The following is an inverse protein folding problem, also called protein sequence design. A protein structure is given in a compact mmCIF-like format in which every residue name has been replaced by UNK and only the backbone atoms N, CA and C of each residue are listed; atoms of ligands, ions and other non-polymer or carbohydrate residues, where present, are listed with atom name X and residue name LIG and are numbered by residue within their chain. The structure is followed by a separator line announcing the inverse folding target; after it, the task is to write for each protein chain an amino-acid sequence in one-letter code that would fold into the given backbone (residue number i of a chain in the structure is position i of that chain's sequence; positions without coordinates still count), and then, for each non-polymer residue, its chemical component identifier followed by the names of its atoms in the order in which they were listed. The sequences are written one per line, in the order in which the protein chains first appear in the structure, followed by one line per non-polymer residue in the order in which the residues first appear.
data_IF_188362472594
#
_entry.id   IF_188362472594
#
_cell.length_a   1.000
_cell.length_b   1.000
_cell.length_c   1.000
_cell.angle_alpha   90.00
_cell.angle_beta   90.00
_cell.angle_gamma   90.00
#
_symmetry.space_group_name_H-M   'P 1'
#
loop_
_entity.id
_entity.type
_entity.pdbx_description
1 polymer ?
#
# COMPACT_ATOMS: atom_id res chain seq x y z
N UNK A 1 -7.09 40.10 -19.12
CA UNK A 1 -6.10 39.05 -18.48
C UNK A 1 -6.87 37.49 -18.80
N UNK A 2 -6.11 36.82 -19.52
CA UNK A 2 -6.71 35.48 -20.07
C UNK A 2 -5.96 34.63 -18.52
N UNK A 3 -6.90 33.47 -18.86
CA UNK A 3 -6.69 32.26 -18.16
C UNK A 3 -5.75 31.12 -18.25
N UNK A 4 -5.14 30.46 -17.31
CA UNK A 4 -4.59 28.96 -17.57
C UNK A 4 -4.78 28.28 -16.84
N UNK A 5 -5.79 27.40 -16.85
CA UNK A 5 -6.31 26.04 -16.65
C UNK A 5 -5.66 24.96 -15.46
N UNK A 6 -7.15 23.85 -15.24
CA UNK A 6 -6.51 23.09 -14.38
C UNK A 6 -6.26 22.04 -14.94
N UNK A 7 -5.17 21.15 -14.36
CA UNK A 7 -4.80 20.09 -14.67
C UNK A 7 -5.54 18.94 -14.94
N UNK A 8 -5.63 18.22 -16.01
CA UNK A 8 -6.57 17.11 -16.25
C UNK A 8 -5.80 15.56 -16.09
N UNK A 9 -6.87 15.09 -14.64
CA UNK A 9 -6.73 13.59 -14.29
C UNK A 9 -6.88 12.75 -15.19
N UNK A 10 -5.68 11.20 -15.79
CA UNK A 10 -6.54 10.45 -16.81
C UNK A 10 -7.01 9.29 -15.72
N UNK A 11 -7.88 9.32 -15.14
CA UNK A 11 -8.67 8.11 -14.99
C UNK A 11 -9.78 7.67 -15.72
N UNK A 12 -9.72 6.83 -16.67
CA UNK A 12 -10.88 6.56 -17.47
C UNK A 12 -12.89 6.02 -16.56
N UNK A 13 -12.86 6.46 -15.96
CA UNK A 13 -14.20 6.77 -14.90
C UNK A 13 -14.97 5.87 -15.86
N UNK A 14 -15.59 4.52 -15.83
CA UNK A 14 -16.68 3.81 -16.40
C UNK A 14 -17.64 3.71 -15.33
N UNK A 15 -19.36 4.15 -15.42
CA UNK A 15 -20.64 4.04 -14.47
C UNK A 15 -20.89 2.49 -15.53
N UNK A 16 -21.51 1.64 -13.97
CA UNK A 16 -21.39 0.41 -13.83
C UNK A 16 -23.13 0.33 -14.14
N UNK A 17 -23.37 -0.59 -15.21
CA UNK A 17 -24.96 -1.25 -15.78
C UNK A 17 -25.31 -1.87 -14.37
N UNK A 18 -26.58 -1.97 -14.04
CA UNK A 18 -26.78 -3.23 -13.18
C UNK A 18 -27.61 -4.34 -14.07
N UNK A 19 -26.83 -5.92 -13.45
CA UNK A 19 -27.45 -6.96 -13.59
C UNK A 19 -28.06 -7.25 -12.77
N UNK A 20 -29.40 -7.91 -12.87
CA UNK A 20 -31.03 -7.93 -12.57
C UNK A 20 -30.65 -9.86 -11.71
N UNK A 21 -30.25 -9.81 -10.65
CA UNK A 21 -31.42 -11.13 -10.21
C UNK A 21 -31.88 -10.80 -8.67
N UNK A 22 -32.54 -11.46 -8.15
CA UNK A 22 -33.63 -10.85 -7.44
C UNK A 22 -33.47 -12.14 -6.11
N UNK A 23 -33.29 -11.23 -4.56
CA UNK A 23 -33.78 -11.94 -2.92
C UNK A 23 -32.46 -11.88 -2.60
N UNK A 24 -32.82 -10.25 -1.76
CA UNK A 24 -32.90 -10.42 0.15
C UNK A 24 -31.87 -10.81 0.81
N UNK A 25 -31.07 -10.53 1.72
CA UNK A 25 -30.72 -8.76 2.67
C UNK A 25 -29.07 -9.20 2.43
N UNK A 26 -28.48 -8.21 1.97
CA UNK A 26 -27.11 -8.08 2.70
C UNK A 26 -27.20 -6.14 2.38
N UNK A 27 -26.87 -5.45 3.33
CA UNK A 27 -26.41 -4.10 3.09
C UNK A 27 -25.70 -4.00 2.34
N UNK A 28 -26.00 -3.66 0.89
CA UNK A 28 -24.84 -3.34 0.35
C UNK A 28 -24.51 -2.43 -0.20
N UNK A 29 -23.59 -1.43 0.77
CA UNK A 29 -23.22 -0.52 0.44
C UNK A 29 -22.31 -0.32 -0.35
N UNK A 30 -22.89 -0.48 -1.78
CA UNK A 30 -21.66 -0.69 -2.94
C UNK A 30 -21.31 0.99 -2.53
N UNK A 31 -19.65 1.17 -2.71
CA UNK A 31 -18.74 2.19 -2.69
C UNK A 31 -18.94 3.02 -4.16
N UNK A 32 -19.90 4.07 -3.28
CA UNK A 32 -20.11 5.58 -4.65
C UNK A 32 -19.06 5.46 -5.49
N UNK A 33 -18.00 5.21 -5.25
CA UNK A 33 -16.67 5.52 -6.14
C UNK A 33 -15.93 4.71 -6.17
N UNK A 34 -15.18 3.67 -6.70
CA UNK A 34 -14.69 2.50 -6.48
C UNK A 34 -13.70 2.45 -8.15
N UNK A 35 -12.49 2.84 -7.38
CA UNK A 35 -11.17 2.47 -8.83
C UNK A 35 -11.26 0.61 -8.98
N UNK A 36 -10.59 0.58 -9.68
CA UNK A 36 -10.07 -1.14 -10.37
C UNK A 36 -9.16 -0.82 -11.18
N UNK A 37 -7.82 -2.02 -11.07
CA UNK A 37 -6.84 -2.63 -11.84
C UNK A 37 -6.35 -2.80 -11.17
N UNK A 38 -4.68 -3.37 -11.43
CA UNK A 38 -3.88 -4.86 -11.32
C UNK A 38 -2.73 -4.35 -10.81
N UNK A 39 -2.75 -5.00 -9.69
CA UNK A 39 -1.27 -4.83 -9.06
C UNK A 39 0.10 -5.19 -9.86
N UNK A 40 -0.21 -5.49 -11.03
CA UNK A 40 0.97 -5.07 -11.93
C UNK A 40 1.25 -3.96 -12.32
N UNK A 41 0.28 -3.49 -12.52
CA UNK A 41 0.15 -2.04 -13.18
C UNK A 41 0.66 -1.06 -11.95
N UNK A 42 -0.38 -0.89 -10.49
CA UNK A 42 0.09 -0.05 -9.80
C UNK A 42 -0.02 -0.83 -8.58
N UNK A 43 1.32 -1.07 -7.92
CA UNK A 43 1.57 -1.87 -6.42
C UNK A 43 0.97 -1.14 -5.42
N UNK A 44 0.67 -2.44 -4.53
CA UNK A 44 -0.10 -2.03 -3.46
C UNK A 44 0.82 -0.45 -2.72
N UNK A 45 2.09 -0.31 -2.25
CA UNK A 45 3.07 0.47 -1.80
C UNK A 45 2.11 1.91 -2.19
N UNK A 46 2.22 2.07 -4.11
CA UNK A 46 2.02 2.93 -4.73
C UNK A 46 0.60 3.87 -4.26
N UNK A 47 -0.32 2.75 -4.24
CA UNK A 47 -1.46 2.73 -4.13
C UNK A 47 -2.07 3.41 -2.54
N UNK A 48 -1.63 3.08 -1.74
CA UNK A 48 -1.45 3.20 -0.48
C UNK A 48 -0.80 4.80 -0.21
N UNK A 49 0.25 4.66 -0.44
CA UNK A 49 0.85 6.44 -0.34
C UNK A 49 0.04 7.38 -1.29
N UNK A 50 -1.07 6.95 -2.37
CA UNK A 50 -1.54 7.70 -2.82
C UNK A 50 -3.08 7.92 -2.12
N UNK A 51 -4.07 6.63 -1.70
CA UNK A 51 -4.76 6.82 -0.65
C UNK A 51 -4.49 7.97 1.12
N UNK A 52 -3.35 7.32 1.48
CA UNK A 52 -2.61 8.55 2.27
C UNK A 52 -2.43 9.93 2.24
N UNK A 53 -2.03 10.02 0.64
CA UNK A 53 -1.56 11.38 0.67
C UNK A 53 -2.76 12.12 0.53
N UNK A 54 -3.96 11.87 0.24
CA UNK A 54 -5.11 12.34 0.12
C UNK A 54 -6.36 12.31 1.18
N UNK A 55 -5.60 11.48 2.13
CA UNK A 55 -6.59 10.81 3.26
C UNK A 55 -8.21 10.42 3.08
N UNK A 56 -7.76 9.42 2.16
CA UNK A 56 -9.31 8.50 1.63
C UNK A 56 -9.19 7.72 2.36
N UNK A 57 -10.93 7.44 3.18
CA UNK A 57 -11.43 6.39 3.70
C UNK A 57 -11.49 5.49 2.89
N UNK A 58 -11.41 3.81 3.06
CA UNK A 58 -12.15 3.07 2.30
C UNK A 58 -11.71 1.71 2.29
N UNK A 59 -11.78 0.82 1.27
CA UNK A 59 -11.26 -0.71 1.40
C UNK A 59 -10.04 -0.59 -0.04
N UNK A 60 -9.23 -1.54 0.27
CA UNK A 60 -8.39 -2.14 -0.54
C UNK A 60 -8.46 -3.49 -0.78
N UNK A 61 -8.82 -3.87 -2.03
CA UNK A 61 -9.26 -5.51 -1.82
C UNK A 61 -8.56 -5.88 -2.97
N UNK A 62 -8.44 -6.94 -3.18
CA UNK A 62 -7.16 -7.56 -3.70
C UNK A 62 -7.55 -9.24 -3.73
N UNK A 63 -7.72 -9.74 -5.03
CA UNK A 63 -7.52 -11.15 -5.78
C UNK A 63 -6.86 -11.64 -6.32
N UNK A 64 -6.50 -12.56 -5.99
CA UNK A 64 -5.29 -13.28 -6.95
C UNK A 64 -5.94 -14.86 -6.50
N UNK A 65 -6.02 -15.75 -7.86
CA UNK A 65 -5.71 -17.11 -7.37
C UNK A 65 -6.59 -17.58 -6.36
N UNK A 66 -7.84 -16.80 -6.47
CA UNK A 66 -9.08 -17.61 -5.82
C UNK A 66 -9.16 -16.84 -4.28
N UNK A 67 -7.95 -16.10 -3.83
CA UNK A 67 -7.89 -15.53 -2.38
C UNK A 67 -7.92 -14.26 -2.55
N UNK A 68 -8.74 -13.66 -1.79
CA UNK A 68 -9.23 -12.35 -1.37
C UNK A 68 -8.57 -12.02 -0.23
N UNK A 69 -7.76 -10.45 -0.12
CA UNK A 69 -7.51 -9.68 1.02
C UNK A 69 -8.13 -8.36 1.15
N UNK A 70 -8.42 -7.60 1.96
CA UNK A 70 -8.74 -6.83 2.09
C UNK A 70 -8.38 -5.81 2.76
N UNK A 71 -7.92 -4.38 3.20
CA UNK A 71 -7.06 -3.80 3.69
C UNK A 71 -7.84 -2.59 3.91
N UNK A 72 -8.68 -1.94 5.17
CA UNK A 72 -9.46 -1.13 5.67
C UNK A 72 -8.34 0.26 6.43
N UNK A 73 -9.07 0.96 5.17
CA UNK A 73 -7.85 2.90 5.74
C UNK A 73 -9.04 3.58 6.12
N UNK A 74 -8.48 4.60 6.99
CA UNK A 74 -8.96 5.71 7.85
C UNK A 74 -8.25 6.41 8.12
N UNK A 75 -7.90 7.98 7.89
CA UNK A 75 -7.25 8.99 8.10
C UNK A 75 -5.91 9.02 8.51
N UNK A 76 -5.08 7.75 7.16
CA UNK A 76 -3.75 7.77 7.03
C UNK A 76 -3.27 6.52 7.84
N UNK A 77 -4.03 5.76 8.52
CA UNK A 77 -3.92 4.58 8.91
C UNK A 77 -4.40 3.19 8.26
N UNK A 78 -3.90 2.01 8.42
CA UNK A 78 -4.40 1.13 8.30
C UNK A 78 -4.97 0.49 9.70
N UNK A 79 -6.68 0.42 9.89
CA UNK A 79 -7.01 0.30 11.02
C UNK A 79 -8.11 -1.67 11.19
N UNK A 80 -7.91 -2.18 9.76
CA UNK A 80 -7.88 -3.72 10.04
C UNK A 80 -7.10 -4.29 8.32
N UNK A 81 -7.41 -5.53 9.03
CA UNK A 81 -7.07 -6.34 7.39
C UNK A 81 -7.67 -7.62 7.31
N UNK A 82 -8.31 -8.29 6.76
CA UNK A 82 -9.22 -9.88 6.40
C UNK A 82 -8.21 -10.61 4.92
N UNK A 83 -8.68 -11.42 5.37
CA UNK A 83 -8.33 -12.60 3.79
C UNK A 83 -9.05 -14.27 4.07
N UNK A 84 -8.94 -14.56 2.91
CA UNK A 84 -10.01 -15.54 2.61
C UNK A 84 -8.92 -16.58 2.68
N UNK A 85 -7.31 -16.53 2.72
CA UNK A 85 -6.61 -17.78 2.77
C UNK A 85 -6.29 -18.08 4.21
N UNK A 86 -6.43 -19.55 4.21
CA UNK A 86 -6.36 -19.73 5.32
C UNK A 86 -5.18 -19.95 6.75
N UNK A 87 -4.03 -19.74 5.92
CA UNK A 87 -2.91 -19.48 6.59
C UNK A 87 -2.84 -17.76 7.01
N UNK A 88 -3.19 -17.26 7.09
CA UNK A 88 -3.81 -15.73 7.37
C UNK A 88 -4.59 -15.64 8.52
N UNK A 89 -4.88 -17.13 8.75
CA UNK A 89 -5.80 -16.89 10.37
C UNK A 89 -5.60 -16.88 11.17
N UNK A 90 -6.27 -16.02 12.45
CA UNK A 90 -5.65 -15.97 13.80
C UNK A 90 -5.18 -17.46 13.97
N UNK A 91 -5.80 -18.50 14.31
CA UNK A 91 -5.46 -19.76 14.43
C UNK A 91 -3.63 -20.32 13.67
N UNK A 92 -4.23 -19.97 12.64
CA UNK A 92 -2.63 -21.00 11.43
C UNK A 92 -1.81 -19.76 11.99
N UNK A 93 -1.73 -18.08 12.28
CA UNK A 93 -0.62 -17.62 12.82
C UNK A 93 -0.60 -18.01 14.07
N UNK A 94 -0.96 -18.08 15.05
CA UNK A 94 -0.49 -18.30 16.91
C UNK A 94 -0.06 -19.74 16.57
N UNK A 95 -0.27 -20.74 16.01
CA UNK A 95 0.53 -22.36 15.81
C UNK A 95 1.85 -21.76 14.73
N UNK A 96 2.23 -20.80 14.01
CA UNK A 96 3.15 -20.88 13.26
C UNK A 96 4.28 -19.86 13.88
N UNK A 97 3.23 -18.97 15.20
CA UNK A 97 4.63 -18.37 15.97
C UNK A 97 4.88 -19.08 17.04
N UNK A 98 4.25 -20.28 17.47
CA UNK A 98 4.86 -21.07 18.59
C UNK A 98 4.00 -20.66 19.63
N UNK A 99 3.19 -19.33 19.94
CA UNK A 99 2.57 -19.38 20.53
C UNK A 99 1.28 -20.07 21.31
N UNK A 100 0.69 -20.93 20.54
CA UNK A 100 -0.02 -21.54 21.06
C UNK A 100 0.01 -23.19 20.54
N UNK A 101 0.27 -24.25 21.34
CA UNK A 101 0.37 -25.36 20.83
C UNK A 101 -0.95 -25.97 20.29
N UNK A 102 -0.46 -26.38 18.91
CA UNK A 102 -1.10 -27.49 17.90
C UNK A 102 -2.70 -27.90 18.85
N UNK A 103 -2.16 -28.83 19.73
CA UNK A 103 -3.37 -29.91 20.47
C UNK A 103 -4.15 -28.95 21.44
N UNK A 104 -3.50 -27.51 21.89
CA UNK A 104 -4.62 -26.75 22.46
C UNK A 104 -5.84 -26.01 21.16
N UNK A 105 -5.24 -25.26 20.45
CA UNK A 105 -5.50 -24.56 19.78
C UNK A 105 -6.80 -25.63 18.76
N UNK A 106 -6.76 -26.70 18.87
CA UNK A 106 -7.43 -27.72 18.10
C UNK A 106 -8.58 -28.10 18.94
N UNK A 107 -8.21 -28.30 20.27
CA UNK A 107 -9.21 -28.22 21.52
C UNK A 107 -10.20 -27.03 21.50
N UNK A 108 -9.62 -25.90 20.94
CA UNK A 108 -10.42 -24.63 21.29
C UNK A 108 -11.17 -24.19 19.73
N UNK A 109 -10.88 -24.97 18.62
CA UNK A 109 -11.34 -25.04 17.49
C UNK A 109 -12.51 -26.10 16.99
N UNK A 110 -12.37 -27.17 17.68
CA UNK A 110 -13.57 -28.12 18.50
C UNK A 110 -14.62 -27.02 18.75
N UNK A 111 -14.32 -26.54 19.96
CA UNK A 111 -15.41 -25.72 20.84
C UNK A 111 -16.18 -24.61 20.00
N UNK A 112 -15.19 -23.94 18.73
CA UNK A 112 -15.47 -23.07 17.97
C UNK A 112 -16.50 -23.58 16.82
N UNK A 113 -16.69 -24.89 16.34
CA UNK A 113 -17.84 -25.03 15.77
C UNK A 113 -19.35 -25.51 16.52
N UNK A 114 -19.36 -25.74 17.20
CA UNK A 114 -20.16 -26.04 18.48
C UNK A 114 -20.87 -24.09 19.22
N UNK A 115 -20.14 -23.52 19.12
CA UNK A 115 -20.66 -22.10 19.72
C UNK A 115 -20.21 -21.08 18.41
N UNK A 116 -20.95 -19.68 18.79
CA UNK A 116 -21.12 -18.72 18.02
C UNK A 116 -19.71 -17.95 18.47
N UNK A 117 -18.93 -18.28 19.09
CA UNK A 117 -18.10 -17.19 19.53
C UNK A 117 -16.38 -16.81 18.94
N UNK A 118 -16.12 -15.74 18.98
CA UNK A 118 -14.65 -15.47 18.53
C UNK A 118 -13.31 -16.83 18.65
N UNK A 119 -12.39 -16.90 18.05
CA UNK A 119 -11.54 -17.22 18.58
C UNK A 119 -10.91 -17.16 19.58
N UNK A 120 -10.34 -15.82 19.43
CA UNK A 120 -9.72 -14.80 20.72
C UNK A 120 -10.51 -15.23 21.77
N UNK A 121 -11.93 -15.05 21.72
CA UNK A 121 -12.97 -15.13 22.95
C UNK A 121 -12.42 -16.49 23.53
N UNK A 122 -12.54 -17.12 23.09
CA UNK A 122 -12.22 -19.28 23.54
C UNK A 122 -11.22 -18.96 23.77
N UNK A 123 -10.25 -18.58 23.55
CA UNK A 123 -8.52 -18.37 24.18
C UNK A 123 -8.67 -18.22 25.52
N UNK A 124 -9.45 -16.74 25.42
CA UNK A 124 -9.46 -15.84 26.98
C UNK A 124 -10.14 -16.77 28.13
N UNK A 125 -11.23 -17.75 26.93
CA UNK A 125 -12.28 -18.08 28.40
C UNK A 125 -11.96 -19.40 28.62
N UNK A 126 -10.80 -20.29 28.15
CA UNK A 126 -9.59 -21.22 28.50
C UNK A 126 -8.70 -21.14 29.20
N UNK A 127 -8.26 -19.55 29.65
CA UNK A 127 -7.33 -19.46 30.08
C UNK A 127 -5.55 -19.56 29.13
N UNK A 128 -5.77 -19.91 27.73
CA UNK A 128 -4.58 -20.55 27.27
C UNK A 128 -3.95 -18.77 26.65
N UNK A 129 -4.48 -18.17 26.31
CA UNK A 129 -4.14 -16.14 26.50
C UNK A 129 -4.65 -15.49 27.16
N UNK A 130 -3.92 -14.37 27.82
CA UNK A 130 -4.52 -13.24 28.25
C UNK A 130 -5.16 -12.49 27.29
N UNK A 131 -6.52 -11.53 27.54
CA UNK A 131 -6.87 -10.68 26.71
C UNK A 131 -5.65 -9.62 26.00
N UNK A 132 -4.36 -9.38 26.57
CA UNK A 132 -3.55 -8.62 25.70
C UNK A 132 -2.66 -9.53 25.08
N UNK A 133 -2.60 -10.95 25.15
CA UNK A 133 -1.66 -11.59 24.10
C UNK A 133 -2.75 -12.33 22.88
N UNK A 134 -3.83 -11.87 23.08
CA UNK A 134 -4.79 -12.37 22.04
C UNK A 134 -5.14 -11.40 21.28
N UNK A 135 -4.82 -10.01 21.99
CA UNK A 135 -4.70 -8.63 21.14
C UNK A 135 -3.68 -8.44 20.26
N UNK A 136 -2.61 -9.07 20.86
CA UNK A 136 -1.02 -8.59 20.29
C UNK A 136 -1.35 -9.52 18.90
N UNK A 137 -1.71 -10.64 19.25
CA UNK A 137 -1.62 -11.88 18.30
C UNK A 137 -2.12 -11.58 16.75
N UNK A 138 -3.89 -10.73 17.50
CA UNK A 138 -4.69 -10.42 16.28
C UNK A 138 -3.74 -9.04 15.43
N UNK A 139 -2.93 -8.06 16.42
CA UNK A 139 -2.65 -6.76 15.44
C UNK A 139 -1.08 -7.81 14.76
N UNK A 140 -0.65 -8.55 14.88
CA UNK A 140 0.63 -9.13 14.37
C UNK A 140 -0.35 -10.04 13.19
N UNK A 141 -1.31 -10.69 13.13
CA UNK A 141 -2.08 -11.43 11.90
C UNK A 141 -2.55 -10.64 11.17
N UNK A 142 -2.76 -9.17 11.57
CA UNK A 142 -3.32 -8.16 10.69
C UNK A 142 -2.01 -7.60 9.83
N UNK A 143 -1.12 -7.34 10.64
CA UNK A 143 0.34 -6.53 10.02
C UNK A 143 1.03 -7.85 8.78
N UNK A 144 0.53 -9.27 9.51
CA UNK A 144 1.50 -10.22 8.62
C UNK A 144 0.32 -9.99 6.71
N UNK A 145 -1.19 -9.98 7.41
CA UNK A 145 -1.73 -10.14 5.98
C UNK A 145 -1.46 -8.60 5.25
N UNK A 146 -1.22 -7.48 5.75
CA UNK A 146 -0.95 -6.11 4.86
C UNK A 146 0.24 -6.54 4.18
N UNK A 147 1.21 -6.94 4.91
CA UNK A 147 2.52 -7.05 4.37
C UNK A 147 2.94 -8.17 3.53
N UNK A 148 1.91 -9.68 3.59
CA UNK A 148 1.87 -10.77 2.21
C UNK A 148 1.47 -9.87 1.01
N UNK A 149 0.51 -8.92 1.02
CA UNK A 149 0.31 -8.01 -0.04
C UNK A 149 1.71 -7.49 -1.09
N UNK A 150 2.69 -6.98 -0.56
CA UNK A 150 3.37 -6.39 -0.76
C UNK A 150 4.54 -7.50 -1.73
N UNK A 151 4.00 -8.59 -1.57
CA UNK A 151 4.91 -9.16 -2.15
C UNK A 151 4.18 -9.91 -3.20
N UNK A 152 2.89 -9.48 -3.77
CA UNK A 152 2.12 -10.16 -4.84
C UNK A 152 2.68 -8.99 -6.45
N UNK A 153 2.75 -9.32 -7.31
CA UNK A 153 3.33 -8.95 -8.50
C UNK A 153 2.28 -9.02 -9.22
N UNK A 154 1.26 -9.17 -9.14
CA UNK A 154 -0.29 -8.94 -10.00
C UNK A 154 -1.46 -9.52 -9.03
N UNK A 155 -2.23 -9.35 -9.55
CA UNK A 155 -4.29 -9.60 -8.93
C UNK A 155 -4.65 -7.96 -9.53
N UNK A 156 -6.15 -8.74 -9.09
CA UNK A 156 -7.25 -7.60 -9.09
C UNK A 156 -7.10 -7.14 -8.13
N UNK A 157 -7.31 -5.67 -8.31
CA UNK A 157 -7.10 -4.71 -6.95
C UNK A 157 -8.35 -3.68 -7.26
N UNK A 158 -8.85 -3.40 -6.58
CA UNK A 158 -10.07 -2.14 -6.27
C UNK A 158 -10.08 -1.73 -4.91
N UNK A 159 -10.62 -0.39 -4.50
CA UNK A 159 -10.29 0.58 -4.14
C UNK A 159 -11.55 1.34 -3.80
N UNK A 160 -12.26 0.97 -2.76
CA UNK A 160 -13.71 1.72 -2.55
C UNK A 160 -13.93 2.15 -1.31
N UNK A 161 -14.28 3.64 -2.18
CA UNK A 161 -14.23 4.79 -1.04
C UNK A 161 -15.48 4.38 0.18
N UNK A 162 -15.20 5.25 0.90
CA UNK A 162 -16.59 5.48 1.73
C UNK A 162 -16.46 4.83 3.30
N UNK A 163 -17.32 4.80 3.57
CA UNK A 163 -17.77 4.37 4.91
C UNK A 163 -17.60 2.52 5.50
N UNK A 164 -16.72 2.33 6.38
CA UNK A 164 -16.22 0.50 6.82
C UNK A 164 -17.20 0.48 7.73
N UNK A 165 -17.64 -1.25 7.79
CA UNK A 165 -18.75 -1.50 8.68
C UNK A 165 -18.01 -2.10 9.63
N UNK A 166 -17.22 -1.45 10.65
CA UNK A 166 -16.33 -1.31 11.72
C UNK A 166 -16.92 -1.59 13.56
N UNK A 167 -18.25 -1.73 13.39
CA UNK A 167 -18.53 -1.98 14.79
C UNK A 167 -18.50 -3.58 15.30
N UNK A 168 -17.80 -4.59 14.05
CA UNK A 168 -17.80 -5.47 14.72
C UNK A 168 -16.15 -5.93 14.50
N UNK A 169 -15.05 -5.05 13.97
CA UNK A 169 -13.84 -5.17 13.79
C UNK A 169 -12.99 -5.12 14.99
N UNK A 170 -11.61 -5.85 15.01
CA UNK A 170 -10.87 -5.55 16.09
C UNK A 170 -9.79 -4.29 15.15
N UNK A 171 -9.64 -3.33 15.97
CA UNK A 171 -9.49 -1.73 16.20
C UNK A 171 -7.91 -1.96 16.22
N UNK A 172 -7.27 -1.78 15.02
CA UNK A 172 -5.57 -1.61 15.29
C UNK A 172 -5.07 0.00 14.31
N UNK A 173 -3.76 0.20 14.91
CA UNK A 173 -3.97 1.86 13.93
C UNK A 173 -2.37 1.59 13.81
N UNK A 174 -2.05 1.11 12.31
CA UNK A 174 -1.11 1.04 11.39
C UNK A 174 -0.55 2.70 10.68
N UNK A 175 0.49 3.00 10.70
CA UNK A 175 0.68 4.48 9.63
C UNK A 175 1.15 3.52 8.69
N UNK A 176 0.76 3.74 7.54
CA UNK A 176 0.50 3.96 6.16
C UNK A 176 2.19 4.12 5.83
N UNK A 177 2.80 5.48 6.08
CA UNK A 177 3.71 5.47 5.47
C UNK A 177 4.97 4.42 6.63
N UNK A 178 4.78 3.80 7.78
CA UNK A 178 5.38 3.01 8.13
C UNK A 178 5.12 1.62 7.41
N UNK A 179 3.48 1.30 7.26
CA UNK A 179 3.90 0.01 6.61
C UNK A 179 4.38 -0.29 4.91
N UNK A 180 4.32 1.02 4.55
CA UNK A 180 5.01 1.05 2.88
C UNK A 180 6.84 0.91 3.38
N UNK A 181 7.19 1.65 4.29
CA UNK A 181 8.77 1.57 4.70
C UNK A 181 8.74 -0.17 5.22
N UNK A 182 8.12 -0.74 6.21
CA UNK A 182 8.26 -2.12 6.43
C UNK A 182 8.01 -3.24 5.86
N UNK A 183 7.10 -3.14 4.90
CA UNK A 183 6.51 -3.95 3.80
C UNK A 183 7.61 -4.05 2.53
N UNK A 184 8.04 -2.91 2.10
CA UNK A 184 9.24 -2.91 1.24
C UNK A 184 10.74 -3.72 1.99
N UNK A 185 10.87 -3.69 2.80
CA UNK A 185 12.47 -4.02 3.45
C UNK A 185 11.84 -5.46 3.36
N UNK A 186 10.95 -5.77 4.64
CA UNK A 186 10.90 -7.25 4.56
C UNK A 186 10.51 -8.10 3.05
N UNK A 187 10.42 -7.38 2.14
CA UNK A 187 10.34 -7.99 0.75
C UNK A 187 11.32 -9.14 0.31
N UNK A 188 11.21 -10.19 0.26
CA UNK A 188 12.28 -11.80 0.15
C UNK A 188 13.05 -11.42 -1.27
N UNK A 189 12.12 -10.94 -2.41
CA UNK A 189 12.98 -10.05 -3.45
C UNK A 189 12.77 -9.29 -4.08
N UNK A 190 14.26 -8.81 -4.21
CA UNK A 190 14.33 -6.91 -4.28
C UNK A 190 13.74 -6.89 -5.75
N UNK A 191 14.24 -7.90 -6.24
CA UNK A 191 14.53 -7.04 -8.38
C UNK A 191 13.09 -6.58 -8.94
N UNK A 192 11.92 -7.52 -7.95
CA UNK A 192 10.77 -6.63 -8.91
C UNK A 192 10.63 -5.57 -8.67
N UNK A 193 10.63 -5.25 -7.48
CA UNK A 193 10.83 -3.69 -6.35
C UNK A 193 11.64 -2.73 -7.24
N UNK A 194 13.14 -3.46 -7.22
CA UNK A 194 14.00 -2.17 -7.55
C UNK A 194 14.11 -1.99 -9.17
N UNK A 195 13.51 -2.99 -9.88
CA UNK A 195 13.17 -2.28 -11.31
C UNK A 195 12.84 -0.87 -11.50
N UNK A 196 11.41 -0.80 -10.63
CA UNK A 196 11.39 0.44 -10.61
C UNK A 196 12.24 1.59 -10.81
N UNK A 197 13.27 1.60 -9.80
CA UNK A 197 14.29 2.68 -9.72
C UNK A 197 14.99 3.18 -10.95
N UNK A 198 14.41 2.32 -11.96
CA UNK A 198 15.76 2.37 -13.38
C UNK A 198 16.58 1.57 -13.39
N UNK A 199 17.89 2.39 -13.86
CA UNK A 199 19.01 1.38 -14.22
C UNK A 199 20.41 1.89 -12.94
N UNK A 200 21.10 1.50 -12.93
CA UNK A 200 22.01 1.47 -11.89
C UNK A 200 23.11 3.29 -11.87
N UNK A 201 23.11 3.63 -13.16
CA UNK A 201 23.34 4.94 -13.41
C UNK A 201 21.83 6.05 -12.93
N UNK A 202 20.81 6.13 -12.68
CA UNK A 202 19.84 6.47 -12.21
C UNK A 202 20.62 7.54 -10.95
N UNK A 203 20.48 8.93 -11.30
CA UNK A 203 20.72 9.79 -9.61
C UNK A 203 19.30 9.73 -9.14
N UNK A 204 19.09 9.85 -7.95
CA UNK A 204 18.08 10.51 -7.32
C UNK A 204 18.57 11.65 -6.18
N UNK A 205 17.81 12.46 -6.31
CA UNK A 205 17.07 13.82 -5.90
C UNK A 205 16.30 13.90 -4.61
N UNK A 206 16.59 14.31 -3.75
CA UNK A 206 15.42 14.67 -2.62
C UNK A 206 14.28 15.38 -2.72
N UNK A 207 13.25 15.07 -2.18
CA UNK A 207 12.21 15.73 -2.31
C UNK A 207 11.01 15.89 -1.45
N UNK A 208 11.86 15.60 0.04
CA UNK A 208 10.95 15.33 0.62
C UNK A 208 10.50 16.87 1.70
N UNK A 209 9.35 17.44 2.37
CA UNK A 209 9.39 18.10 3.38
C UNK A 209 9.27 17.72 4.89
N UNK A 210 9.76 17.86 6.17
CA UNK A 210 10.69 17.89 7.19
C UNK A 210 9.20 16.93 8.29
N UNK A 211 7.95 17.32 7.80
CA UNK A 211 6.90 16.73 8.56
C UNK A 211 6.30 15.18 8.07
N UNK A 212 7.11 15.14 6.53
CA UNK A 212 7.31 13.64 5.78
C UNK A 212 8.27 12.54 6.72
N UNK A 213 9.24 13.24 7.22
CA UNK A 213 10.37 12.17 8.25
C UNK A 213 9.57 11.75 9.13
N UNK A 214 8.86 12.66 9.98
CA UNK A 214 8.75 12.03 10.85
C UNK A 214 6.84 11.16 10.85
N UNK A 215 6.42 11.25 10.26
CA UNK A 215 5.44 10.06 9.97
C UNK A 215 5.69 8.70 9.63
N UNK A 216 6.85 8.46 8.67
CA UNK A 216 7.63 7.53 8.07
C UNK A 216 8.23 6.72 9.27
N UNK A 217 8.83 6.98 10.39
CA UNK A 217 9.13 6.47 11.58
C UNK A 217 10.79 6.07 11.07
N UNK A 218 11.23 6.77 10.08
CA UNK A 218 12.96 6.08 9.74
C UNK A 218 13.73 5.71 10.90
N UNK A 219 14.39 4.63 10.72
CA UNK A 219 15.24 4.10 12.16
C UNK A 219 16.80 4.43 11.66
N UNK A 220 17.86 4.82 12.30
CA UNK A 220 19.52 5.62 12.07
C UNK A 220 19.97 4.99 10.98
N UNK A 221 20.09 3.50 10.62
CA UNK A 221 20.09 3.39 9.10
C UNK A 221 19.59 4.25 7.79
N UNK A 222 18.29 4.13 7.38
CA UNK A 222 17.25 4.18 7.07
C UNK A 222 17.45 5.86 6.70
N UNK A 223 17.86 6.71 7.78
CA UNK A 223 17.88 8.23 8.24
C UNK A 223 19.31 8.34 7.11
N UNK A 224 20.47 7.21 8.05
CA UNK A 224 21.82 7.67 7.01
C UNK A 224 21.76 7.53 5.36
N UNK A 225 20.91 6.66 5.08
CA UNK A 225 20.73 6.28 3.44
C UNK A 225 20.38 7.61 2.88
N UNK A 226 18.85 7.79 3.38
CA UNK A 226 18.60 9.51 3.21
C UNK A 226 19.40 10.53 2.71
N UNK A 227 20.24 10.59 3.62
CA UNK A 227 21.22 11.79 3.98
C UNK A 227 22.27 11.56 2.68
N UNK A 228 22.44 10.65 2.39
CA UNK A 228 23.79 10.53 1.12
C UNK A 228 22.75 10.96 -0.24
N UNK A 229 21.59 10.87 -0.32
CA UNK A 229 20.98 11.31 -1.83
C UNK A 229 20.69 12.91 -1.81
N UNK A 230 22.11 13.31 -2.71
CA UNK A 230 22.46 14.65 -2.50
C UNK A 230 21.55 15.26 -4.26
N UNK A 231 21.27 14.28 -4.98
CA UNK A 231 21.16 14.73 -6.76
C UNK A 231 22.20 14.71 -7.41
N UNK A 232 23.42 14.04 -6.64
CA UNK A 232 24.53 13.51 -7.32
C UNK A 232 24.98 12.32 -7.66
N UNK A 233 24.97 11.47 -6.66
CA UNK A 233 24.78 10.31 -6.99
C UNK A 233 24.26 9.25 -7.46
N UNK A 234 24.72 8.08 -8.28
CA UNK A 234 23.72 7.11 -8.71
C UNK A 234 23.47 6.30 -7.67
N UNK A 235 22.10 5.26 -8.37
CA UNK A 235 21.68 4.31 -7.28
C UNK A 235 22.87 3.01 -7.28
N UNK A 236 24.00 2.86 -8.20
CA UNK A 236 24.91 1.95 -7.90
C UNK A 236 25.77 2.57 -6.35
N UNK A 237 26.32 4.17 -6.60
CA UNK A 237 26.57 4.69 -5.54
C UNK A 237 26.03 4.55 -4.16
N UNK A 238 24.69 5.05 -4.55
CA UNK A 238 24.01 4.83 -3.22
C UNK A 238 23.93 3.20 -2.83
N UNK A 239 23.98 2.23 -3.29
CA UNK A 239 23.73 1.24 -2.64
C UNK A 239 25.05 0.68 -2.23
N UNK A 240 26.17 1.05 -3.05
CA UNK A 240 27.45 0.73 -2.48
C UNK A 240 28.36 1.23 -1.25
N UNK A 241 27.88 1.98 -0.62
CA UNK A 241 28.78 3.07 0.27
C UNK A 241 28.21 3.51 1.49
N UNK A 242 27.56 2.40 1.90
CA UNK A 242 26.46 2.42 3.28
C UNK A 242 26.85 1.33 3.84
N UNK A 243 26.10 1.35 5.11
CA UNK A 243 26.45 0.46 6.54
C UNK A 243 25.64 -1.03 5.75
N UNK A 244 24.23 -0.88 5.08
CA UNK A 244 23.05 -1.52 4.30
C UNK A 244 23.58 -2.45 3.42
N UNK A 245 23.17 -3.49 3.27
CA UNK A 245 23.86 -4.72 1.58
C UNK A 245 23.32 -3.65 0.78
N UNK A 246 23.66 -4.11 -0.58
CA UNK A 246 23.41 -3.16 -1.96
C UNK A 246 21.74 -3.82 -1.95
N UNK A 247 20.97 -4.81 -1.71
CA UNK A 247 20.10 -5.35 -1.69
C UNK A 247 18.91 -4.67 -0.95
N UNK A 248 19.40 -4.43 0.11
CA UNK A 248 18.62 -4.13 1.65
C UNK A 248 18.78 -2.03 1.41
N UNK A 249 19.62 -1.63 0.76
CA UNK A 249 19.56 -0.19 0.54
C UNK A 249 18.60 -0.01 -0.76
N UNK A 250 18.73 -0.77 -1.86
CA UNK A 250 17.60 -0.32 -2.84
C UNK A 250 16.03 -0.54 -2.45
N UNK A 251 15.51 -1.55 -1.88
CA UNK A 251 14.64 -1.65 -1.59
C UNK A 251 14.30 -0.50 -0.76
N UNK A 252 15.19 0.04 -0.14
CA UNK A 252 15.14 1.04 0.86
C UNK A 252 14.49 2.82 -0.08
N UNK A 253 15.32 2.70 -0.57
CA UNK A 253 15.39 3.68 -2.05
C UNK A 253 14.14 3.57 -2.38
N UNK A 254 13.62 2.19 -3.05
CA UNK A 254 12.50 2.41 -3.64
C UNK A 254 10.93 2.92 -2.57
N UNK A 255 11.49 2.90 -1.48
CA UNK A 255 10.33 3.09 -0.28
C UNK A 255 10.42 4.65 -0.37
N UNK A 256 11.71 5.24 -0.46
CA UNK A 256 12.40 6.40 0.11
C UNK A 256 10.86 7.33 -1.81
N UNK A 257 11.16 6.49 -2.72
CA UNK A 257 10.74 7.08 -4.31
C UNK A 257 9.03 6.87 -4.13
N UNK A 258 8.61 5.95 -3.23
CA UNK A 258 7.52 5.53 -3.55
C UNK A 258 6.35 6.49 -2.35
N UNK A 259 7.22 6.94 -1.57
CA UNK A 259 7.01 8.02 -0.26
C UNK A 259 7.58 9.12 -0.37
N UNK A 260 7.49 9.38 -1.88
CA UNK A 260 7.94 10.77 -2.86
C UNK A 260 9.30 11.57 -1.13
N UNK A 261 9.80 10.99 -0.76
CA UNK A 261 11.13 11.50 -0.01
C UNK A 261 12.36 11.66 -1.08
N UNK A 262 12.32 10.69 -2.11
CA UNK A 262 13.37 10.92 -3.46
C UNK A 262 12.18 10.62 -4.56
N UNK A 263 13.34 11.66 -5.38
CA UNK A 263 12.73 11.58 -7.06
C UNK A 263 13.96 10.87 -8.09
N UNK A 264 13.71 10.37 -9.02
CA UNK A 264 14.63 10.37 -9.91
C UNK A 264 14.84 11.65 -10.49
N UNK A 265 15.68 12.15 -10.98
CA UNK A 265 16.39 13.39 -11.17
C UNK A 265 16.01 13.17 -12.94
N UNK A 266 15.38 14.02 -13.85
CA UNK A 266 15.57 14.02 -14.52
C UNK A 266 16.85 14.71 -15.75
N UNK A 267 17.18 13.70 -16.33
CA UNK A 267 18.28 14.34 -17.47
C UNK A 267 17.41 15.41 -18.05
N UNK A 268 17.89 16.67 -18.05
CA UNK A 268 17.51 17.93 -19.32
C UNK A 268 18.46 17.44 -20.04
N UNK A 269 17.77 17.05 -21.49
CA UNK A 269 18.30 16.61 -22.96
C UNK A 269 18.84 18.05 -22.95
N UNK A 270 20.15 18.07 -22.86
CA UNK A 270 20.78 19.21 -23.28
C UNK A 270 19.74 19.67 -25.26
N UNK A 271 19.81 20.82 -25.06
CA UNK A 271 19.24 21.61 -26.34
C UNK A 271 17.83 20.91 -27.36
N UNK A 272 17.00 21.25 -26.59
CA UNK A 272 15.70 21.90 -27.42
C UNK A 272 15.02 23.04 -27.16
N UNK A 273 16.03 24.20 -27.31
CA UNK A 273 15.14 25.53 -27.28
C UNK A 273 13.67 25.85 -26.89
N UNK A 274 13.19 26.73 -26.58
CA UNK A 274 11.36 26.65 -26.46
C UNK A 274 11.30 26.76 -27.79
N UNK A 275 10.06 25.86 -28.04
CA UNK A 275 9.48 25.86 -29.72
C UNK A 275 8.71 27.02 -29.65
N UNK A 276 9.56 28.01 -31.05
CA UNK A 276 8.72 29.21 -31.46
C UNK A 276 7.72 28.61 -32.17
N UNK A 277 6.45 28.71 -31.65
CA UNK A 277 5.13 28.79 -32.38
C UNK A 277 4.72 29.84 -33.15
N UNK A 278 5.07 29.85 -34.31
CA UNK A 278 4.89 30.90 -35.19
C UNK A 278 3.31 30.93 -35.34
N UNK A 279 2.23 31.39 -35.23
CA UNK A 279 1.12 31.65 -35.67
C UNK A 279 1.13 32.46 -36.43
N UNK A 280 0.74 31.86 -37.84
CA UNK A 280 0.45 32.31 -38.84
C UNK A 280 -0.78 33.33 -38.85
N UNK A 281 -0.97 34.28 -38.97
CA UNK A 281 -1.59 35.50 -39.09
C UNK A 281 -2.45 34.88 -40.53
N UNK A 282 -3.18 34.24 -40.54
CA UNK A 282 -4.24 34.38 -41.61
C UNK A 282 -4.82 35.16 -42.46
N UNK A 283 -4.43 36.55 -42.88
CA UNK A 283 -4.73 37.76 -43.49
C UNK A 283 -6.06 37.07 -44.03
N UNK A 284 -7.35 37.55 -43.83
CA UNK A 284 -8.28 38.73 -43.95
C UNK A 284 -8.53 38.62 -45.82
N UNK A 285 -9.45 37.85 -46.68
CA UNK A 285 -9.92 37.92 -48.16
C UNK A 285 -11.58 37.71 -47.60
N UNK A 286 -12.26 39.10 -47.21
CA UNK A 286 -13.49 39.18 -48.03
C UNK A 286 -13.35 40.36 -48.74
N UNK A 287 -13.44 40.56 -50.10
CA UNK A 287 -13.93 41.57 -50.64
C UNK A 287 -14.38 41.52 -52.06
N UNK A 288 -15.86 42.08 -51.74
CA UNK A 288 -17.12 42.03 -52.64
C UNK A 288 -18.00 40.77 -52.64
#
# INVERSE_FOLDING_TARGET
MLYSSPLVVPWNLSASRPFNSSNSTEHDVTPKFKYSGNLAETTLPEMLHTIDRFRVPGVVEVRRGGTIKRVYIRDGYIIHASSTDREDSLGAYLLRAEIVPGDALDSVARLRRSSNKRLGVLLIERGILAPGEVFESIRNQIEAIVWSLFYWQDGEVTFGVGALEEEEMVQIQLPIKRVIVQGIKSAPDAKPLVSRLGSKETVLEPCFEVEDLVETGLDKDDYRLLRRVTGTKTLYQLCGGGSLAPAEAAKLLYAFQVLKLVRQRHSQKAGGGPLKIKLGTSGDRITK
#
